data_IF_149764738684
#
_entry.id   IF_149764738684
#
_cell.length_a   1.000
_cell.length_b   1.000
_cell.length_c   1.000
_cell.angle_alpha   90.00
_cell.angle_beta   90.00
_cell.angle_gamma   90.00
#
_symmetry.space_group_name_H-M   'P 1'
#
loop_
_entity.id
_entity.type
_entity.pdbx_description
1 polymer ?
#
# COMPACT_ATOMS: atom_id res chain seq x y z
N UNK A 1 1.89 10.63 6.66
CA UNK A 1 1.90 10.78 5.09
C UNK A 1 2.57 11.18 4.41
N UNK A 2 2.96 12.45 4.80
CA UNK A 2 4.67 13.22 4.38
C UNK A 2 5.68 12.75 4.54
N UNK A 3 5.88 11.86 5.42
CA UNK A 3 6.44 11.26 5.35
C UNK A 3 7.45 9.83 4.71
N UNK A 4 6.78 9.64 4.36
CA UNK A 4 6.57 8.66 3.07
C UNK A 4 7.00 8.85 1.94
N UNK A 5 5.50 10.20 1.65
CA UNK A 5 5.68 10.67 0.06
C UNK A 5 7.52 11.12 0.22
N UNK A 6 7.82 11.83 1.11
CA UNK A 6 9.10 12.96 0.93
C UNK A 6 10.51 12.02 0.48
N UNK A 7 10.24 10.66 1.10
CA UNK A 7 11.37 9.52 1.10
C UNK A 7 10.73 8.37 0.70
N UNK A 8 9.95 8.18 -0.74
CA UNK A 8 9.60 7.01 -1.42
C UNK A 8 10.36 7.65 -2.52
N UNK A 9 10.80 5.93 -3.14
CA UNK A 9 11.45 5.81 -4.58
C UNK A 9 10.75 4.37 -5.03
N UNK A 10 10.00 4.47 -5.75
CA UNK A 10 8.79 3.66 -6.79
C UNK A 10 10.04 2.39 -7.20
N UNK A 11 9.88 1.29 -7.11
CA UNK A 11 10.61 0.24 -7.39
C UNK A 11 9.62 -1.24 -7.60
N UNK A 12 9.76 -2.32 -8.88
CA UNK A 12 9.17 -3.29 -9.09
C UNK A 12 9.16 -4.08 -8.74
N UNK A 13 8.54 -5.12 -7.75
CA UNK A 13 8.14 -6.52 -7.44
C UNK A 13 9.41 -7.49 -7.85
N UNK A 14 9.22 -7.41 -9.05
CA UNK A 14 9.80 -8.34 -9.74
C UNK A 14 11.45 -8.03 -9.47
N UNK A 15 12.08 -6.77 -9.42
CA UNK A 15 13.50 -6.37 -9.08
C UNK A 15 14.18 -6.59 -7.61
N UNK A 16 12.92 -6.45 -6.67
CA UNK A 16 13.35 -6.44 -5.33
C UNK A 16 13.07 -8.33 -4.72
N UNK A 17 11.99 -9.07 -5.02
CA UNK A 17 11.84 -10.17 -4.56
C UNK A 17 11.30 -11.27 -5.40
N UNK A 18 11.55 -11.07 -6.90
CA UNK A 18 11.02 -11.89 -7.64
C UNK A 18 10.17 -13.10 -7.49
N UNK A 19 9.19 -12.67 -6.74
CA UNK A 19 7.37 -12.84 -6.41
C UNK A 19 6.46 -11.01 -6.64
N UNK A 20 5.65 -11.49 -7.84
CA UNK A 20 5.01 -10.37 -7.45
C UNK A 20 3.52 -9.92 -6.43
N UNK A 21 3.96 -11.12 -5.26
CA UNK A 21 2.67 -11.36 -4.51
C UNK A 21 2.74 -10.82 -3.27
N UNK A 22 4.09 -10.23 -2.58
CA UNK A 22 4.00 -10.23 -1.38
C UNK A 22 4.26 -8.75 -0.80
N UNK A 23 3.53 -8.24 -0.61
CA UNK A 23 2.59 -6.98 0.31
C UNK A 23 3.88 -6.46 1.35
N UNK A 24 4.30 -5.69 1.45
CA UNK A 24 5.31 -5.19 3.04
C UNK A 24 4.65 -3.79 3.26
N UNK A 25 5.28 -3.83 4.97
CA UNK A 25 5.46 -2.15 5.17
C UNK A 25 6.97 -1.75 5.59
N UNK A 26 7.12 -1.21 4.66
CA UNK A 26 8.61 -0.17 4.95
C UNK A 26 8.94 0.85 6.08
N UNK A 27 9.83 -0.37 6.91
CA UNK A 27 9.76 0.08 8.11
C UNK A 27 11.10 1.21 8.35
N UNK A 28 12.19 1.25 7.79
CA UNK A 28 13.02 2.36 7.41
C UNK A 28 13.25 2.94 5.90
N UNK A 29 13.86 4.02 6.61
CA UNK A 29 14.03 5.06 5.06
C UNK A 29 15.61 4.59 4.55
N UNK A 30 16.06 4.68 2.92
CA UNK A 30 14.80 5.66 2.19
C UNK A 30 13.89 4.18 1.65
N UNK A 31 12.43 4.89 1.87
CA UNK A 31 11.52 3.77 1.33
C UNK A 31 11.04 3.49 0.01
N UNK A 32 11.48 2.14 -0.31
CA UNK A 32 11.52 1.16 -1.49
C UNK A 32 10.51 0.48 -1.98
N UNK A 33 9.41 0.93 -2.81
CA UNK A 33 8.72 -0.39 -2.76
C UNK A 33 7.58 -0.10 -4.20
N UNK A 34 6.44 -0.60 -4.11
CA UNK A 34 5.29 -0.44 -5.11
C UNK A 34 4.25 0.06 -4.81
N UNK A 35 2.93 0.70 -5.34
CA UNK A 35 1.84 0.82 -4.76
C UNK A 35 1.16 0.80 -3.22
N UNK A 36 1.38 -0.66 -3.72
CA UNK A 36 0.94 -1.48 -2.13
C UNK A 36 1.78 -0.93 -1.21
N UNK A 37 3.02 -1.16 -1.10
CA UNK A 37 3.92 -0.75 -0.01
C UNK A 37 3.64 0.45 0.36
N UNK A 38 3.33 1.65 -0.54
CA UNK A 38 3.84 3.09 -0.31
C UNK A 38 2.09 3.05 0.55
N UNK A 39 0.75 2.29 0.33
CA UNK A 39 -0.46 2.44 0.71
C UNK A 39 -0.36 2.15 2.21
N UNK A 40 0.16 0.98 2.48
CA UNK A 40 0.33 0.02 3.72
C UNK A 40 1.17 0.93 4.29
N UNK A 41 2.34 1.70 3.98
CA UNK A 41 3.41 2.38 4.63
C UNK A 41 2.76 3.71 5.57
N UNK A 42 1.55 4.25 4.23
CA UNK A 42 1.31 5.34 4.99
C UNK A 42 0.08 4.91 6.15
N UNK A 43 -0.19 4.03 6.10
CA UNK A 43 -1.44 3.56 6.96
C UNK A 43 -0.92 2.76 8.12
N UNK A 44 0.39 2.23 8.24
CA UNK A 44 1.14 2.07 9.27
C UNK A 44 1.66 3.14 9.83
N UNK A 45 2.24 4.62 9.08
CA UNK A 45 2.70 5.88 9.78
C UNK A 45 1.56 6.29 10.78
N UNK A 46 0.50 6.50 9.76
CA UNK A 46 -0.70 7.17 10.70
C UNK A 46 -1.46 6.60 11.74
N UNK A 47 -1.02 5.08 12.24
CA UNK A 47 -1.28 4.57 13.07
C UNK A 47 -0.32 4.18 13.80
N UNK A 48 0.65 5.27 13.93
CA UNK A 48 1.76 5.55 14.63
C UNK A 48 2.80 4.27 14.78
N UNK A 49 2.79 3.57 13.66
CA UNK A 49 4.21 2.31 13.85
C UNK A 49 3.47 1.27 14.24
N UNK A 50 2.19 1.05 14.49
CA UNK A 50 1.47 -0.24 15.16
C UNK A 50 1.30 -0.81 14.01
N UNK A 51 1.94 -2.24 13.97
CA UNK A 51 1.01 -3.18 13.08
C UNK A 51 -0.59 -3.70 13.46
N UNK A 52 -0.55 -3.78 14.65
CA UNK A 52 -2.05 -4.14 15.98
C UNK A 52 -3.01 -2.99 15.05
N UNK A 53 -2.55 -1.60 15.72
CA UNK A 53 -3.59 -0.67 14.99
C UNK A 53 -3.55 -0.59 13.79
N UNK A 54 -2.99 -0.16 12.46
CA UNK A 54 -3.18 -0.52 10.86
C UNK A 54 -4.17 -1.84 10.62
N UNK A 55 -3.63 -3.22 11.57
CA UNK A 55 -4.61 -4.33 10.75
C UNK A 55 -5.67 -3.83 11.37
N UNK A 56 -5.98 -3.24 12.99
CA UNK A 56 -7.94 -2.89 13.18
C UNK A 56 -8.53 -1.83 12.87
N UNK A 57 -7.55 -0.99 12.11
CA UNK A 57 -8.18 0.07 10.67
C UNK A 57 -8.44 -0.33 9.79
N UNK A 58 -7.63 -1.59 9.39
CA UNK A 58 -8.15 -2.38 8.10
C UNK A 58 -9.74 -3.03 8.27
N UNK A 59 -9.78 -3.67 9.47
CA UNK A 59 -10.53 -4.85 9.89
C UNK A 59 -12.27 -3.70 10.24
N UNK A 60 -12.08 -3.09 10.71
CA UNK A 60 -13.24 -1.51 10.95
C UNK A 60 -13.54 -0.98 9.65
N UNK A 61 -12.79 -1.09 8.41
CA UNK A 61 -13.21 -0.42 7.38
C UNK A 61 -12.51 0.77 7.55
N UNK A 62 -12.01 1.53 8.53
CA UNK A 62 -11.29 3.04 8.52
C UNK A 62 -10.13 3.01 7.27
N UNK A 63 -9.29 2.10 7.29
CA UNK A 63 -8.36 2.09 6.18
C UNK A 63 -8.22 0.60 5.26
N UNK A 64 -8.37 1.17 3.73
CA UNK A 64 -8.73 0.35 2.94
C UNK A 64 -7.94 0.42 1.23
N UNK A 65 -7.06 -0.85 1.35
CA UNK A 65 -6.40 -0.39 -0.06
C UNK A 65 -7.29 -0.98 -1.26
N UNK A 66 -7.65 0.10 -2.48
CA UNK A 66 -8.56 0.04 -3.56
C UNK A 66 -7.76 -0.12 -4.98
N UNK A 67 -8.13 -1.24 -5.52
CA UNK A 67 -7.70 -1.02 -7.19
C UNK A 67 -8.28 -0.40 -7.93
N UNK A 68 -8.02 0.57 -8.70
CA UNK A 68 -8.09 1.19 -10.01
C UNK A 68 -7.18 1.46 -10.93
N UNK A 69 -7.76 1.97 -12.22
CA UNK A 69 -7.49 1.55 -13.36
C UNK A 69 -6.79 3.20 -13.78
N UNK A 70 -5.96 3.64 -13.36
CA UNK A 70 -5.03 5.25 -13.76
C UNK A 70 -5.73 5.48 -15.41
N UNK A 71 -5.47 6.72 -15.81
CA UNK A 71 -5.95 7.55 -16.91
C UNK A 71 -5.24 6.89 -18.03
N UNK A 72 -4.23 6.30 -17.78
CA UNK A 72 -2.87 5.83 -19.07
C UNK A 72 -3.48 4.54 -18.64
N UNK A 73 -4.31 3.70 -18.65
CA UNK A 73 -4.82 2.05 -18.40
C UNK A 73 -4.08 1.25 -17.59
N UNK A 74 -2.96 1.60 -16.56
CA UNK A 74 -2.18 1.32 -16.02
C UNK A 74 -3.33 0.70 -14.97
N UNK A 75 -2.64 -0.52 -13.91
CA UNK A 75 -3.53 -0.80 -12.98
C UNK A 75 -2.84 -0.55 -11.78
N UNK A 76 -3.27 0.32 -10.75
CA UNK A 76 -3.04 0.63 -9.56
C UNK A 76 -3.56 1.10 -8.09
N UNK A 77 -2.58 1.03 -7.51
CA UNK A 77 -3.23 1.24 -6.08
C UNK A 77 -3.07 1.95 -5.28
N UNK A 78 -4.40 2.34 -4.50
CA UNK A 78 -4.59 3.39 -3.49
C UNK A 78 -4.93 3.49 -2.92
N UNK A 79 -4.80 4.00 -1.10
CA UNK A 79 -5.27 4.01 0.07
C UNK A 79 -6.43 4.71 0.05
N UNK A 80 -7.10 3.99 0.73
CA UNK A 80 -8.73 5.04 1.27
C UNK A 80 -8.29 5.34 2.85
N UNK A 81 -8.66 6.54 3.55
CA UNK A 81 -8.32 6.41 4.92
C UNK A 81 -9.60 7.35 5.13
N UNK A 82 -10.44 6.77 6.25
CA UNK A 82 -11.72 7.88 6.83
C UNK A 82 -12.13 8.39 5.38
N UNK A 83 -12.36 8.18 4.35
CA UNK A 83 -13.10 8.53 3.09
C UNK A 83 -11.57 9.86 2.03
N UNK A 84 -10.24 9.66 2.76
CA UNK A 84 -9.45 10.50 1.64
C UNK A 84 -8.97 9.25 1.12
N UNK A 85 -8.11 9.64 0.07
CA UNK A 85 -7.09 8.91 -1.21
C UNK A 85 -6.04 9.15 -1.21
N UNK A 86 -5.11 8.51 -1.36
CA UNK A 86 -3.79 9.08 -1.48
C UNK A 86 -3.08 7.66 -2.27
N UNK A 87 -2.17 7.97 -2.85
CA UNK A 87 -0.95 6.80 -3.83
C UNK A 87 0.22 7.59 -3.70
N UNK A 88 1.38 6.83 -4.43
CA UNK A 88 2.57 7.27 -4.71
C UNK A 88 2.71 7.85 -6.48
N UNK A 89 1.71 8.22 -7.01
CA UNK A 89 1.73 9.28 -7.88
C UNK A 89 1.12 10.53 -7.46
N UNK A 90 0.08 10.49 -6.88
CA UNK A 90 -0.38 11.85 -6.46
C UNK A 90 0.15 12.65 -5.00
N UNK A 91 1.13 11.80 -4.54
CA UNK A 91 1.55 12.41 -3.50
C UNK A 91 0.80 13.00 -2.34
N UNK A 92 -0.49 13.24 -2.13
CA UNK A 92 -0.90 14.16 -1.67
C UNK A 92 -2.69 13.68 -1.15
N UNK A 93 -3.53 13.86 0.03
CA UNK A 93 -4.80 13.31 0.37
C UNK A 93 -5.87 14.18 -1.17
N UNK A 94 -6.42 13.12 -1.43
CA UNK A 94 -7.63 13.85 -2.73
C UNK A 94 -8.78 13.18 -2.08
N UNK A 95 -9.93 13.50 -2.63
CA UNK A 95 -10.68 12.97 -2.38
C UNK A 95 -11.28 11.95 -3.87
N UNK A 96 -12.05 10.89 -3.57
CA UNK A 96 -12.92 10.08 -4.82
C UNK A 96 -13.02 10.95 -5.95
N UNK A 97 -13.81 11.82 -5.92
CA UNK A 97 -14.19 12.37 -7.36
C UNK A 97 -12.83 13.41 -8.05
N UNK A 98 -11.82 13.74 -6.84
CA UNK A 98 -10.53 14.22 -7.57
C UNK A 98 -9.79 13.46 -8.59
N UNK A 99 -10.03 12.00 -7.79
CA UNK A 99 -9.27 10.79 -8.78
C UNK A 99 -9.77 10.17 -10.44
N UNK A 100 -11.27 10.70 -9.89
CA UNK A 100 -12.56 10.29 -10.95
C UNK A 100 -12.60 11.47 -12.05
N UNK A 101 -11.72 12.57 -11.61
CA UNK A 101 -12.19 13.89 -12.40
C UNK A 101 -10.73 14.19 -13.43
N UNK A 102 -9.89 13.29 -12.62
CA UNK A 102 -8.35 13.04 -13.40
C UNK A 102 -8.12 11.68 -13.95
N UNK A 103 -9.72 10.83 -13.96
CA UNK A 103 -9.60 9.58 -15.29
C UNK A 103 -9.67 8.52 -14.74
N UNK A 104 -9.61 8.33 -13.26
CA UNK A 104 -9.36 7.16 -12.84
C UNK A 104 -10.30 6.30 -12.61
N UNK A 105 -10.37 5.04 -12.72
CA UNK A 105 -11.87 4.22 -12.77
C UNK A 105 -11.31 3.07 -11.65
N UNK A 106 -12.02 3.37 -10.63
CA UNK A 106 -11.93 2.45 -9.10
C UNK A 106 -13.37 1.15 -9.51
N UNK A 107 -12.25 0.16 -9.10
CA UNK A 107 -13.40 -1.30 -9.15
C UNK A 107 -13.97 -1.99 -8.35
N UNK A 108 -15.30 -1.61 -7.92
CA UNK A 108 -15.92 -1.81 -6.55
C UNK A 108 -15.59 -3.93 -6.14
N UNK A 109 -15.57 -4.47 -6.78
CA UNK A 109 -14.93 -6.14 -6.44
C UNK A 109 -14.31 -6.19 -6.62
N UNK A 110 -12.93 -5.60 -6.39
CA UNK A 110 -11.36 -6.10 -5.79
C UNK A 110 -10.64 -5.14 -4.99
N UNK A 111 -11.98 -5.56 -3.97
CA UNK A 111 -11.87 -4.67 -2.42
C UNK A 111 -11.72 -5.77 -1.46
N UNK A 112 -10.44 -6.47 -0.98
CA UNK A 112 -10.30 -7.35 -0.02
C UNK A 112 -9.38 -6.85 0.83
N UNK A 113 -9.55 -6.34 1.86
CA UNK A 113 -8.82 -6.37 3.24
C UNK A 113 -8.35 -7.28 3.65
N UNK A 114 -8.68 -8.27 3.23
CA UNK A 114 -8.45 -9.86 3.98
C UNK A 114 -7.32 -10.47 2.84
N UNK A 115 -7.27 -9.94 1.78
CA UNK A 115 -6.52 -10.99 1.05
C UNK A 115 -5.02 -9.93 1.03
N UNK A 116 -5.78 -8.62 1.54
CA UNK A 116 -4.13 -7.30 2.05
C UNK A 116 -3.84 -7.99 3.18
N UNK A 117 -4.51 -8.29 4.33
CA UNK A 117 -3.52 -8.76 5.39
C UNK A 117 -3.28 -10.30 5.41
N UNK A 118 -4.03 -11.37 4.57
CA UNK A 118 -2.85 -12.80 4.13
C UNK A 118 -1.96 -12.54 3.56
N UNK A 119 -1.66 -11.08 2.41
CA UNK A 119 -0.45 -11.23 1.65
C UNK A 119 0.96 -10.46 2.76
N UNK A 120 0.05 -9.76 3.53
CA UNK A 120 0.77 -9.17 4.68
C UNK A 120 1.68 -9.76 5.49
N UNK A 121 0.60 -11.30 5.85
CA UNK A 121 1.34 -12.02 6.55
C UNK A 121 2.01 -12.86 6.17
N UNK A 122 2.37 -13.45 4.63
CA UNK A 122 2.67 -13.75 3.96
C UNK A 122 4.30 -13.38 3.83
N UNK A 123 4.41 -11.84 4.06
CA UNK A 123 5.29 -11.06 3.76
C UNK A 123 5.87 -11.19 4.91
N UNK A 124 5.43 -11.33 5.68
CA UNK A 124 6.26 -11.30 7.32
C UNK A 124 7.02 -12.40 7.23
N UNK A 125 6.44 -13.49 6.59
CA UNK A 125 7.20 -15.22 6.89
C UNK A 125 8.03 -15.30 5.85
N UNK A 126 8.16 -14.72 4.41
CA UNK A 126 8.68 -14.80 3.62
C UNK A 126 10.27 -14.15 4.15
N UNK A 127 10.28 -12.82 4.39
CA UNK A 127 10.99 -11.77 5.11
C UNK A 127 12.14 -12.40 6.04
N UNK A 128 11.56 -13.32 7.13
CA UNK A 128 12.23 -14.10 8.32
C UNK A 128 12.74 -15.31 7.94
N UNK A 129 11.81 -16.07 6.77
CA UNK A 129 12.89 -16.84 6.40
C UNK A 129 14.62 -16.36 4.96
N UNK A 130 14.53 -15.45 4.69
CA UNK A 130 15.41 -15.02 3.87
C UNK A 130 16.75 -14.09 4.91
N UNK A 131 15.59 -13.44 5.49
CA UNK A 131 16.81 -13.06 7.45
C UNK A 131 17.61 -14.36 7.77
N UNK A 132 17.44 -15.25 7.97
CA UNK A 132 17.61 -16.13 8.38
C UNK A 132 18.88 -17.20 7.49
N UNK A 133 18.77 -17.21 6.17
CA UNK A 133 19.34 -17.58 5.74
C UNK A 133 20.33 -16.61 5.26
N UNK A 134 20.57 -15.52 5.29
CA UNK A 134 21.85 -14.74 5.19
C UNK A 134 22.27 -13.89 6.23
N UNK A 135 22.69 -14.91 7.17
CA UNK A 135 22.98 -14.14 8.72
C UNK A 135 23.69 -16.16 9.14
#
# INVERSE_FOLDING_TARGET
MEDVSNNFTWTSDADQFGKREAWYIMREKPYMGDCEDFALTVLYNIKGRSVFKMLMSMTFLQGKVHYCTAPNGVLHNTLRYKGWYTDNWEYKWCTKEEYIEKGYKFHPLWYWSWTAMWKLVAGYFIRRRKEKQNG
#
